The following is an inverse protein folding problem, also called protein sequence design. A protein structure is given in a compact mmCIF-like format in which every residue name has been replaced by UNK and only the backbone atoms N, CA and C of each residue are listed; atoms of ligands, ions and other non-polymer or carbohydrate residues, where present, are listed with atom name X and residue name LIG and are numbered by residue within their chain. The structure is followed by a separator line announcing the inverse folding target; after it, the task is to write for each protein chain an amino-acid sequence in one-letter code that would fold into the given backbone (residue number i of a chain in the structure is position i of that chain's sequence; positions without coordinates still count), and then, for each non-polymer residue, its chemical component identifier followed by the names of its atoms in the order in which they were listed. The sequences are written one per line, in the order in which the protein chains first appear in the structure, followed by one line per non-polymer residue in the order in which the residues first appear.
data_IF_355375246523
#
_entry.id   IF_355375246523
#
_cell.length_a   1.000
_cell.length_b   1.000
_cell.length_c   1.000
_cell.angle_alpha   90.00
_cell.angle_beta   90.00
_cell.angle_gamma   90.00
#
_symmetry.space_group_name_H-M   'P 1'
#
loop_
_entity.id
_entity.type
_entity.pdbx_description
1 polymer ?
#
# COMPACT_ATOMS: atom_id res chain seq x y z
N UNK A 1 2.86 22.17 -15.60
CA UNK A 1 1.16 22.32 -15.92
C UNK A 1 0.31 21.70 -17.54
N UNK A 2 0.39 20.07 -17.41
CA UNK A 2 0.43 19.33 -18.55
C UNK A 2 -1.37 19.10 -18.58
N UNK A 3 -1.96 19.88 -18.60
CA UNK A 3 -3.67 20.39 -19.33
C UNK A 3 -3.56 20.13 -20.51
N UNK A 4 -3.92 18.82 -20.89
CA UNK A 4 -4.35 19.15 -22.42
C UNK A 4 -6.65 18.95 -22.80
N UNK A 5 -6.33 20.14 -23.57
CA UNK A 5 -7.74 20.44 -23.89
C UNK A 5 -8.36 19.65 -25.21
N UNK A 6 -9.30 18.48 -25.46
CA UNK A 6 -9.88 17.81 -26.38
C UNK A 6 -11.03 17.89 -26.15
N UNK A 7 -11.69 17.82 -27.74
CA UNK A 7 -12.97 18.20 -28.26
C UNK A 7 -13.54 17.78 -29.39
N UNK A 8 -14.37 16.99 -29.02
CA UNK A 8 -15.22 16.49 -30.11
C UNK A 8 -16.47 17.34 -30.92
N UNK A 9 -16.44 18.52 -31.42
CA UNK A 9 -16.89 19.14 -32.04
C UNK A 9 -18.32 19.04 -33.09
N UNK A 10 -17.88 17.92 -33.79
CA UNK A 10 -18.95 17.31 -34.51
C UNK A 10 -19.30 16.00 -34.54
N UNK A 11 -19.32 15.29 -33.17
CA UNK A 11 -19.48 14.46 -32.54
C UNK A 11 -18.63 12.64 -33.12
N UNK A 12 -17.80 13.38 -34.20
CA UNK A 12 -16.66 12.43 -34.45
C UNK A 12 -15.36 12.43 -33.44
N UNK A 13 -14.63 10.86 -33.33
CA UNK A 13 -13.64 10.90 -32.97
C UNK A 13 -11.92 12.19 -33.34
N UNK A 14 -11.87 12.39 -31.93
CA UNK A 14 -10.82 13.20 -32.43
C UNK A 14 -9.31 13.18 -31.03
N UNK A 15 -8.44 13.12 -31.82
CA UNK A 15 -7.43 12.53 -30.81
C UNK A 15 -6.29 13.69 -30.64
N UNK A 16 -6.10 13.64 -29.63
CA UNK A 16 -4.99 14.70 -28.63
C UNK A 16 -3.83 14.45 -28.44
N UNK A 17 -2.47 14.61 -29.09
CA UNK A 17 -1.60 13.66 -28.50
C UNK A 17 -1.18 14.46 -26.64
N UNK A 18 -0.66 13.29 -26.11
CA UNK A 18 -0.29 13.62 -24.84
C UNK A 18 0.23 12.17 -24.51
N UNK A 19 1.01 12.50 -23.69
CA UNK A 19 1.74 11.65 -22.49
C UNK A 19 0.98 10.62 -22.19
N UNK A 20 0.87 9.16 -21.95
CA UNK A 20 -0.51 8.41 -21.67
C UNK A 20 0.29 7.32 -20.61
N UNK A 21 1.56 7.32 -20.81
CA UNK A 21 2.29 6.22 -20.20
C UNK A 21 2.02 5.62 -19.07
N UNK A 22 1.95 7.38 -17.93
CA UNK A 22 1.02 6.83 -16.98
C UNK A 22 -0.36 6.96 -16.59
N UNK A 23 -0.94 6.55 -17.63
CA UNK A 23 -2.77 6.92 -18.01
C UNK A 23 -2.74 8.30 -17.62
N UNK A 24 -4.22 8.20 -17.94
CA UNK A 24 -5.01 9.75 -18.38
C UNK A 24 -6.29 10.26 -17.00
N UNK A 25 -6.20 11.31 -16.39
CA UNK A 25 -7.45 12.08 -15.55
C UNK A 25 -8.08 12.82 -16.62
N UNK A 26 -9.23 12.77 -16.41
CA UNK A 26 -10.79 13.75 -16.51
C UNK A 26 -10.34 14.60 -15.85
N UNK A 27 -9.85 15.86 -15.67
CA UNK A 27 -10.06 17.13 -14.74
C UNK A 27 -11.67 17.59 -15.00
N UNK A 28 -11.80 17.96 -16.06
CA UNK A 28 -12.93 18.86 -16.10
C UNK A 28 -13.58 18.25 -17.62
N UNK A 29 -15.24 18.33 -17.43
CA UNK A 29 -15.88 17.72 -18.32
C UNK A 29 -16.25 19.63 -18.68
N UNK A 30 -16.30 19.82 -20.14
CA UNK A 30 -16.54 21.40 -20.58
C UNK A 30 -17.88 21.11 -21.69
N UNK A 31 -18.14 19.44 -22.25
CA UNK A 31 -19.55 19.99 -22.93
C UNK A 31 -20.58 19.20 -22.02
N UNK A 32 -21.77 19.63 -22.40
CA UNK A 32 -22.83 18.87 -21.72
C UNK A 32 -23.70 17.44 -22.40
N UNK A 33 -22.64 16.82 -23.40
CA UNK A 33 -22.97 15.60 -23.88
C UNK A 33 -22.00 14.89 -22.59
N UNK A 34 -21.86 13.88 -22.08
CA UNK A 34 -21.63 13.08 -21.00
C UNK A 34 -19.46 12.47 -21.36
N UNK A 35 -18.91 12.67 -20.84
CA UNK A 35 -17.67 12.42 -20.91
C UNK A 35 -17.52 10.68 -20.57
N UNK A 36 -18.07 9.83 -21.33
CA UNK A 36 -17.98 8.14 -20.29
C UNK A 36 -16.70 7.14 -20.89
N UNK A 37 -16.13 7.03 -19.83
CA UNK A 37 -14.66 6.19 -20.39
C UNK A 37 -14.96 5.57 -21.23
N UNK A 38 -14.09 4.71 -22.11
CA UNK A 38 -14.56 3.71 -23.51
C UNK A 38 -15.66 4.23 -24.26
N UNK A 39 -16.35 5.14 -24.19
CA UNK A 39 -17.64 5.61 -24.86
C UNK A 39 -17.38 7.07 -25.52
N UNK A 40 -17.10 8.04 -24.90
CA UNK A 40 -17.25 9.25 -25.08
C UNK A 40 -15.85 9.84 -25.06
N UNK A 41 -15.26 9.20 -24.48
CA UNK A 41 -13.65 9.41 -24.52
C UNK A 41 -12.50 8.15 -24.13
N UNK A 42 -11.27 7.92 -24.85
CA UNK A 42 -10.33 6.85 -24.04
C UNK A 42 -9.15 7.46 -24.47
N UNK A 43 -7.94 6.61 -24.03
CA UNK A 43 -6.44 6.31 -24.24
C UNK A 43 -6.00 5.24 -25.09
N UNK A 44 -4.90 6.08 -25.33
CA UNK A 44 -4.11 4.84 -26.38
C UNK A 44 -2.78 5.59 -26.72
N UNK A 45 -1.90 5.13 -27.65
CA UNK A 45 -0.41 5.03 -27.89
C UNK A 45 -0.17 6.60 -28.51
N UNK A 46 -1.46 6.93 -28.66
CA UNK A 46 -1.32 8.61 -29.13
C UNK A 46 -1.45 9.75 -28.61
N UNK A 47 -2.42 9.43 -27.29
CA UNK A 47 -2.98 10.42 -26.69
C UNK A 47 -4.85 9.86 -26.15
N UNK A 48 -4.89 11.39 -25.49
CA UNK A 48 -6.21 10.77 -25.44
C UNK A 48 -7.60 11.06 -26.72
N UNK A 49 -8.31 10.34 -26.93
CA UNK A 49 -9.37 10.84 -27.55
C UNK A 49 -10.84 10.87 -27.48
N UNK A 50 -11.38 12.03 -27.54
CA UNK A 50 -12.87 12.30 -27.41
C UNK A 50 -13.61 12.21 -28.70
N UNK A 51 -15.45 11.82 -28.97
CA UNK A 51 -15.92 11.42 -29.35
C UNK A 51 -17.42 11.31 -28.54
N UNK A 52 -18.81 11.48 -29.86
CA UNK A 52 -19.66 11.73 -28.95
C UNK A 52 -19.90 13.44 -29.07
N UNK A 53 -19.38 14.12 -29.35
CA UNK A 53 -19.35 15.68 -28.56
C UNK A 53 -18.90 15.62 -27.11
N UNK A 54 -18.25 14.54 -26.91
CA UNK A 54 -17.65 15.05 -25.64
C UNK A 54 -16.45 16.01 -25.79
N UNK A 55 -16.47 17.14 -24.71
CA UNK A 55 -15.43 17.95 -24.55
C UNK A 55 -14.66 18.11 -23.29
N UNK A 56 -13.75 17.69 -22.80
CA UNK A 56 -12.98 17.95 -21.77
C UNK A 56 -11.47 18.34 -21.90
N UNK A 57 -11.01 18.62 -20.27
CA UNK A 57 -9.74 18.85 -19.88
C UNK A 57 -9.22 17.53 -19.05
N UNK A 58 -8.06 17.36 -20.09
CA UNK A 58 -7.62 16.19 -19.43
C UNK A 58 -5.63 16.20 -18.93
N UNK A 59 -5.09 15.60 -18.14
CA UNK A 59 -3.84 15.59 -17.69
C UNK A 59 -3.64 14.31 -17.65
N UNK A 60 -2.08 14.23 -18.23
CA UNK A 60 -1.50 12.50 -17.45
C UNK A 60 -2.07 12.42 -15.84
N UNK A 61 -2.32 11.00 -15.68
CA UNK A 61 -2.32 10.96 -14.34
C UNK A 61 -0.82 11.04 -14.22
N UNK A 62 -0.46 11.94 -13.47
CA UNK A 62 0.70 11.54 -12.76
C UNK A 62 1.42 10.45 -11.95
N UNK A 63 2.11 9.70 -12.78
CA UNK A 63 2.50 8.22 -12.66
C UNK A 63 2.38 8.06 -11.29
N UNK A 64 1.64 7.32 -10.28
CA UNK A 64 1.56 7.74 -9.11
C UNK A 64 3.18 7.64 -8.55
N UNK A 65 3.79 8.84 -8.40
CA UNK A 65 5.52 8.71 -8.84
C UNK A 65 5.72 7.48 -7.88
N UNK A 66 6.36 6.78 -8.67
CA UNK A 66 6.50 5.40 -7.61
C UNK A 66 6.74 5.26 -6.97
N UNK A 67 6.35 5.62 -5.72
CA UNK A 67 6.35 5.87 -4.75
C UNK A 67 7.82 4.86 -4.00
N UNK A 68 8.86 5.14 -4.22
CA UNK A 68 10.03 4.50 -4.50
C UNK A 68 10.11 3.82 -2.53
N UNK A 69 9.01 2.74 -2.35
CA UNK A 69 9.00 2.38 -1.48
C UNK A 69 10.46 2.08 -0.73
N UNK A 70 10.53 3.10 0.04
CA UNK A 70 12.18 2.90 0.72
C UNK A 70 12.04 1.33 1.91
N UNK A 71 12.37 0.75 1.54
CA UNK A 71 12.48 -0.19 2.85
C UNK A 71 13.06 -0.69 3.13
N UNK A 72 13.37 -0.35 4.51
CA UNK A 72 14.77 -1.09 5.17
C UNK A 72 14.82 -2.51 6.45
N UNK A 73 15.75 -3.46 6.13
CA UNK A 73 15.36 -4.52 6.58
C UNK A 73 16.75 -4.16 7.75
N UNK A 74 16.51 -5.06 8.56
CA UNK A 74 16.99 -4.91 10.35
C UNK A 74 16.57 -5.82 10.87
N UNK A 75 17.73 -6.18 11.86
CA UNK A 75 17.99 -7.80 12.15
C UNK A 75 18.74 -7.36 13.49
N UNK A 76 17.81 -7.61 14.52
CA UNK A 76 18.82 -7.74 15.89
C UNK A 76 18.79 -9.34 16.40
N UNK A 77 20.31 -10.16 16.68
CA UNK A 77 20.90 -11.57 17.08
C UNK A 77 20.52 -10.96 18.85
N UNK A 78 20.24 -10.05 19.34
CA UNK A 78 19.66 -9.81 20.49
C UNK A 78 20.29 -8.72 21.16
N UNK A 79 21.46 -8.48 20.71
CA UNK A 79 21.61 -6.37 21.50
C UNK A 79 21.09 -5.57 20.51
N UNK A 80 20.62 -4.49 20.78
CA UNK A 80 20.27 -3.41 20.18
C UNK A 80 21.18 -3.16 18.83
N UNK A 81 20.72 -2.96 17.63
CA UNK A 81 21.04 -2.71 16.28
C UNK A 81 20.75 -1.31 15.92
N UNK A 82 21.13 -0.58 14.93
CA UNK A 82 20.67 0.13 14.50
C UNK A 82 20.82 0.39 12.85
N UNK A 83 19.96 0.78 11.98
CA UNK A 83 20.28 0.46 10.61
C UNK A 83 19.56 1.37 9.97
N UNK A 84 20.93 2.43 9.09
CA UNK A 84 21.29 3.79 8.80
C UNK A 84 19.94 4.01 7.73
N UNK A 85 18.90 5.07 7.61
CA UNK A 85 17.81 5.49 6.91
C UNK A 85 17.48 6.51 6.83
N UNK A 86 17.67 6.85 5.41
CA UNK A 86 17.14 8.91 5.62
C UNK A 86 15.72 9.22 5.63
N UNK A 87 15.08 9.55 6.52
CA UNK A 87 14.21 9.79 7.21
C UNK A 87 13.70 11.29 7.10
N UNK A 88 14.50 11.88 7.12
CA UNK A 88 14.22 13.41 7.06
C UNK A 88 12.58 14.01 7.86
N UNK A 89 12.09 13.55 8.76
CA UNK A 89 10.84 13.04 9.00
C UNK A 89 9.73 12.19 8.99
N UNK A 90 9.70 11.78 7.79
CA UNK A 90 9.23 10.45 7.24
C UNK A 90 8.35 9.32 8.57
N UNK A 91 7.60 9.07 8.81
CA UNK A 91 7.08 7.82 9.22
C UNK A 91 7.72 6.60 8.91
N UNK A 92 7.91 6.25 9.63
CA UNK A 92 7.86 3.91 9.65
C UNK A 92 6.94 3.36 9.84
N UNK A 93 6.79 2.88 9.38
CA UNK A 93 5.95 1.19 10.03
C UNK A 93 7.17 -0.17 9.33
N UNK A 94 6.11 -1.33 10.22
CA UNK A 94 6.95 -2.69 10.12
C UNK A 94 6.13 -3.07 9.04
N UNK A 95 6.53 -3.14 8.20
CA UNK A 95 5.99 -3.77 7.26
C UNK A 95 5.77 -5.67 6.98
N UNK A 96 6.61 -5.68 7.74
CA UNK A 96 6.93 -7.50 8.05
C UNK A 96 8.16 -7.98 8.55
N UNK A 97 7.46 -8.72 10.15
CA UNK A 97 7.70 -9.74 10.94
C UNK A 97 9.00 -10.90 10.36
N UNK A 98 10.45 -10.56 10.22
CA UNK A 98 11.52 -11.97 9.96
C UNK A 98 11.45 -12.79 11.34
N UNK A 99 11.50 -12.05 12.39
CA UNK A 99 11.66 -13.05 13.80
C UNK A 99 10.84 -13.88 13.93
N UNK A 100 11.21 -15.41 14.48
CA UNK A 100 10.16 -15.75 15.58
C UNK A 100 9.77 -14.49 17.09
N UNK A 101 10.37 -13.48 17.46
CA UNK A 101 10.85 -12.99 18.40
C UNK A 101 9.32 -11.76 18.10
N UNK A 102 8.43 -11.00 19.07
CA UNK A 102 7.40 -10.28 18.39
C UNK A 102 8.62 -8.96 18.14
N UNK A 103 8.65 -8.34 17.31
CA UNK A 103 8.65 -6.80 16.76
C UNK A 103 7.60 -5.91 17.30
N UNK A 104 7.66 -4.93 18.57
CA UNK A 104 6.86 -4.66 19.19
C UNK A 104 7.19 -2.58 19.20
N UNK A 105 6.36 -1.49 19.03
CA UNK A 105 7.04 -0.65 18.31
C UNK A 105 7.44 -0.16 19.85
N UNK A 106 8.47 0.85 20.35
CA UNK A 106 8.63 1.03 21.37
C UNK A 106 9.54 0.04 22.48
N UNK A 107 9.21 -1.37 22.32
CA UNK A 107 10.25 -2.20 23.19
C UNK A 107 11.26 -2.59 22.53
N UNK A 108 11.03 -3.37 21.45
CA UNK A 108 11.95 -4.10 20.52
C UNK A 108 12.43 -3.78 19.15
N UNK A 109 12.00 -2.68 18.38
CA UNK A 109 12.08 -1.89 17.12
C UNK A 109 11.35 -0.13 17.71
N UNK A 110 12.15 0.49 16.88
CA UNK A 110 11.60 2.31 16.68
C UNK A 110 12.53 2.83 16.18
N UNK A 111 12.58 4.11 16.13
CA UNK A 111 12.91 5.06 15.16
C UNK A 111 13.82 5.81 15.60
N UNK A 112 15.09 6.71 15.19
CA UNK A 112 15.79 7.29 15.85
C UNK A 112 15.34 8.43 14.74
N UNK A 113 16.83 9.71 14.60
CA UNK A 113 17.26 10.51 13.32
C UNK A 113 16.84 10.37 12.22
N UNK A 114 17.51 9.55 11.60
CA UNK A 114 18.17 9.01 10.44
C UNK A 114 18.19 7.30 10.50
N UNK A 115 17.28 6.75 11.59
CA UNK A 115 17.57 5.32 11.78
C UNK A 115 16.80 4.55 12.45
N UNK A 116 16.61 2.93 12.01
CA UNK A 116 15.63 2.55 12.49
C UNK A 116 16.30 1.40 13.31
N UNK A 117 15.88 1.20 15.06
CA UNK A 117 17.05 0.34 15.67
C UNK A 117 15.53 -1.00 15.89
N UNK A 118 16.31 -2.07 16.33
CA UNK A 118 15.81 -2.95 16.60
C UNK A 118 16.52 -3.26 17.72
N UNK A 119 15.82 -4.80 19.13
CA UNK A 119 16.39 -5.05 19.75
C UNK A 119 15.52 -6.69 19.88
N UNK A 120 16.69 -7.19 21.12
CA UNK A 120 15.51 -8.46 21.63
C UNK A 120 15.58 -9.79 20.63
N UNK A 121 15.85 -9.79 19.67
CA UNK A 121 15.80 -10.37 18.44
C UNK A 121 14.79 -10.19 18.03
N UNK A 122 14.37 -8.98 17.38
CA UNK A 122 13.45 -8.14 16.55
C UNK A 122 14.37 -8.58 15.36
N UNK A 123 14.18 -8.87 14.10
CA UNK A 123 14.09 -8.76 12.56
C UNK A 123 12.97 -8.69 12.15
N UNK A 124 12.90 -7.35 11.05
CA UNK A 124 11.67 -6.70 10.49
C UNK A 124 12.46 -6.18 8.84
N UNK A 125 11.54 -6.01 8.44
CA UNK A 125 11.21 -5.05 7.34
C UNK A 125 10.37 -3.93 7.44
N UNK A 126 10.99 -2.35 7.46
CA UNK A 126 10.16 -1.65 7.15
C UNK A 126 10.24 -0.83 6.48
N UNK A 127 8.73 -0.13 6.23
CA UNK A 127 8.65 0.53 4.65
C UNK A 127 8.79 2.18 5.40
N UNK A 128 9.71 3.09 5.00
CA UNK A 128 9.63 4.57 5.04
C UNK A 128 8.42 5.14 4.29
N UNK A 129 7.82 6.24 4.75
CA UNK A 129 6.18 6.91 4.36
C UNK A 129 7.35 8.05 3.90
N UNK A 130 5.92 8.73 2.82
CA UNK A 130 6.56 10.09 2.22
C UNK A 130 6.78 10.92 3.56
N UNK A 131 7.17 12.09 2.99
CA UNK A 131 7.32 13.01 3.89
C UNK A 131 6.45 13.81 4.34
N UNK A 132 4.74 14.55 3.59
CA UNK A 132 3.83 14.40 4.02
C UNK A 132 3.19 13.60 4.75
N UNK A 133 3.68 12.28 5.80
CA UNK A 133 2.95 12.10 6.30
C UNK A 133 2.40 10.91 6.53
N UNK A 134 2.36 9.98 5.04
CA UNK A 134 1.30 9.15 4.45
C UNK A 134 2.52 8.26 3.84
N UNK A 135 1.61 6.58 4.14
CA UNK A 135 1.80 5.25 3.60
C UNK A 135 1.05 5.21 2.24
N UNK A 136 1.65 4.62 1.44
CA UNK A 136 0.43 3.97 0.24
C UNK A 136 -0.25 3.85 0.62
N UNK A 137 -1.81 4.48 0.15
CA UNK A 137 -2.95 3.82 0.84
C UNK A 137 -3.33 2.64 0.25
N UNK A 138 -4.05 1.44 0.90
CA UNK A 138 -4.32 0.31 0.34
C UNK A 138 -4.26 -0.96 1.98
N UNK A 139 -4.72 -1.88 1.43
CA UNK A 139 -4.56 -3.06 2.24
C UNK A 139 -3.34 -3.72 2.14
N UNK A 140 -2.63 -4.33 3.24
CA UNK A 140 -1.99 -4.88 3.07
C UNK A 140 -2.18 -6.76 3.45
N UNK A 141 -1.50 -7.52 2.47
CA UNK A 141 -1.68 -8.80 2.77
C UNK A 141 -0.54 -9.21 4.21
N UNK A 142 -1.40 -10.21 4.95
CA UNK A 142 -0.52 -10.86 5.97
C UNK A 142 -0.16 -12.15 5.95
N UNK A 143 0.36 -13.32 5.87
CA UNK A 143 0.35 -14.82 5.85
C UNK A 143 0.48 -14.83 7.69
N UNK A 144 -0.41 -15.62 8.79
CA UNK A 144 0.16 -16.16 9.82
C UNK A 144 -0.48 -17.07 10.03
N UNK A 145 0.46 -18.16 11.07
CA UNK A 145 0.26 -19.80 10.25
C UNK A 145 0.65 -20.59 11.62
N UNK A 146 -0.46 -21.03 12.78
CA UNK A 146 0.12 -21.84 13.98
C UNK A 146 0.05 -23.03 13.19
N UNK A 147 1.24 -23.02 12.91
CA UNK A 147 1.25 -24.78 12.19
C UNK A 147 1.25 -26.20 13.15
N UNK A 148 2.07 -25.79 14.14
CA UNK A 148 2.06 -26.94 15.34
C UNK A 148 1.24 -26.35 16.56
N UNK A 149 0.12 -26.33 16.66
CA UNK A 149 -1.40 -25.37 17.40
C UNK A 149 -0.10 -24.79 18.19
N UNK A 150 1.19 -23.87 18.10
CA UNK A 150 1.29 -23.13 18.49
C UNK A 150 1.40 -21.71 18.32
N UNK A 151 0.92 -21.09 19.18
CA UNK A 151 1.11 -19.93 19.25
C UNK A 151 1.96 -18.92 18.23
N UNK A 152 1.60 -18.22 17.06
CA UNK A 152 2.71 -17.56 16.88
C UNK A 152 2.13 -15.93 16.45
N UNK A 153 2.62 -15.35 16.44
CA UNK A 153 3.15 -13.62 16.24
C UNK A 153 3.57 -13.59 15.37
N UNK A 154 2.61 -12.77 14.04
CA UNK A 154 3.17 -12.11 12.95
C UNK A 154 2.87 -10.46 13.14
N UNK A 155 4.14 -10.07 12.97
CA UNK A 155 4.41 -8.49 13.13
C UNK A 155 3.91 -7.80 11.80
N UNK A 156 3.33 -7.04 11.82
CA UNK A 156 2.96 -5.66 10.91
C UNK A 156 2.85 -4.48 11.90
N UNK A 157 2.76 -3.57 11.85
CA UNK A 157 1.92 -2.16 12.05
C UNK A 157 0.65 -2.44 11.12
N UNK A 158 -0.76 -2.10 12.38
CA UNK A 158 -1.72 -2.21 12.00
C UNK A 158 -2.33 -0.73 12.44
N UNK A 159 -3.19 0.33 11.50
CA UNK A 159 -3.42 1.19 12.22
C UNK A 159 -4.58 1.52 12.21
N UNK A 160 -5.54 0.42 11.29
CA UNK A 160 -6.95 0.38 11.50
C UNK A 160 -7.35 -0.71 11.85
N UNK A 161 -7.07 -2.00 11.50
CA UNK A 161 -7.97 -3.13 11.61
C UNK A 161 -7.01 -4.23 10.63
N UNK A 162 -7.87 -5.66 10.97
CA UNK A 162 -7.11 -6.47 10.83
C UNK A 162 -8.16 -7.40 10.54
N UNK A 163 -8.54 -8.28 9.45
CA UNK A 163 -9.21 -8.72 9.12
C UNK A 163 -9.26 -9.80 8.21
N UNK A 164 -9.76 -11.46 8.75
CA UNK A 164 -9.44 -12.41 7.70
C UNK A 164 -9.58 -12.36 6.84
N UNK A 165 -8.78 -12.40 5.90
CA UNK A 165 -9.08 -12.34 3.84
C UNK A 165 -9.31 -14.02 3.74
N UNK A 166 -8.61 -14.72 3.79
CA UNK A 166 -8.77 -16.20 3.54
C UNK A 166 -7.97 -17.24 4.62
N UNK A 167 -9.10 -18.30 5.01
CA UNK A 167 -8.72 -19.14 5.79
C UNK A 167 -7.88 -20.59 4.88
N UNK A 168 -6.63 -20.80 5.31
CA UNK A 168 -5.58 -21.74 4.80
C UNK A 168 -5.80 -22.94 5.27
N UNK A 169 -6.28 -22.87 7.08
CA UNK A 169 -6.24 -24.23 8.00
C UNK A 169 -7.91 -25.06 7.56
N UNK A 170 -8.12 -26.31 7.80
CA UNK A 170 -8.49 -27.11 7.84
C UNK A 170 -9.79 -26.84 9.30
N UNK A 171 -8.83 -26.28 10.08
CA UNK A 171 -9.09 -26.11 11.05
C UNK A 171 -9.90 -24.28 11.69
N UNK A 172 -11.08 -24.15 11.58
CA UNK A 172 -11.81 -22.91 11.80
C UNK A 172 -10.76 -21.68 12.35
N UNK A 173 -10.89 -20.70 11.73
CA UNK A 173 -10.09 -19.27 12.30
C UNK A 173 -11.34 -18.79 13.62
N UNK A 174 -11.30 -18.62 14.15
CA UNK A 174 -12.41 -17.74 15.05
C UNK A 174 -11.82 -16.50 15.62
N UNK A 175 -11.84 -15.17 15.51
CA UNK A 175 -11.38 -14.08 16.10
C UNK A 175 -11.69 -13.95 17.75
N UNK A 176 -10.72 -13.89 18.74
CA UNK A 176 -10.70 -13.73 19.88
C UNK A 176 -10.45 -15.42 20.47
N UNK A 177 -10.48 -16.35 19.64
CA UNK A 177 -10.25 -17.49 20.28
C UNK A 177 -9.05 -18.36 19.97
N UNK A 178 -8.50 -18.70 18.50
CA UNK A 178 -6.90 -18.62 17.91
C UNK A 178 -7.01 -18.16 17.31
N UNK A 179 -7.19 -16.89 17.07
CA UNK A 179 -6.74 -15.49 16.00
C UNK A 179 -7.06 -14.18 16.63
N UNK A 180 -6.14 -13.05 16.58
CA UNK A 180 -6.38 -11.84 17.19
C UNK A 180 -5.49 -11.05 16.37
N UNK A 181 -5.43 -9.57 17.14
CA UNK A 181 -4.71 -8.45 16.47
C UNK A 181 -4.40 -7.32 17.56
N UNK A 182 -3.30 -6.87 17.39
CA UNK A 182 -3.08 -5.56 18.14
C UNK A 182 -2.39 -4.75 17.15
N UNK A 183 -1.66 -3.15 17.51
CA UNK A 183 -1.32 -2.15 16.86
C UNK A 183 0.01 -2.92 16.43
N UNK A 184 0.73 -4.03 16.37
CA UNK A 184 1.89 -4.26 16.38
C UNK A 184 1.53 -5.57 15.05
N UNK A 185 1.03 -6.37 15.04
CA UNK A 185 0.66 -7.59 14.31
C UNK A 185 -0.82 -8.42 14.75
N UNK A 186 -0.43 -9.37 14.20
CA UNK A 186 -1.99 -10.57 14.20
C UNK A 186 -0.96 -11.91 14.63
N UNK A 187 -1.68 -12.34 16.22
CA UNK A 187 -1.87 -13.34 16.44
C UNK A 187 -2.46 -14.82 15.74
N UNK A 188 -2.06 -15.87 16.08
CA UNK A 188 -2.94 -16.90 15.36
C UNK A 188 -2.20 -18.66 16.36
N UNK A 189 -3.26 -19.01 16.88
CA UNK A 189 -2.88 -20.41 17.78
C UNK A 189 -3.98 -21.58 17.24
N UNK A 190 -3.48 -22.63 18.30
CA UNK A 190 -4.35 -23.85 17.95
C UNK A 190 -4.77 -24.15 16.58
N UNK A 191 -3.88 -24.17 15.79
CA UNK A 191 -3.61 -24.21 13.95
C UNK A 191 -4.38 -23.43 13.36
N UNK A 192 -5.05 -22.38 13.75
CA UNK A 192 -5.09 -21.22 12.90
C UNK A 192 -4.41 -20.85 11.73
N UNK A 193 -4.13 -20.87 10.37
CA UNK A 193 -3.90 -20.65 9.11
C UNK A 193 -4.59 -19.45 8.51
N UNK A 194 -3.62 -18.76 7.88
CA UNK A 194 -4.97 -17.72 7.49
C UNK A 194 -4.00 -16.69 6.34
N UNK A 195 -4.71 -15.82 5.87
CA UNK A 195 -4.68 -14.58 5.47
C UNK A 195 -5.44 -13.42 6.18
N UNK A 196 -4.63 -12.20 6.02
CA UNK A 196 -5.08 -11.37 6.72
C UNK A 196 -4.87 -10.14 5.72
N UNK A 197 -6.25 -9.20 6.17
CA UNK A 197 -6.02 -7.55 5.07
C UNK A 197 -5.72 -7.14 6.83
N UNK A 198 -4.81 -6.34 6.16
CA UNK A 198 -4.14 -5.20 7.63
C UNK A 198 -4.31 -3.79 6.79
N UNK A 199 -5.16 -2.87 7.72
CA UNK A 199 -4.76 -1.36 7.21
C UNK A 199 -4.58 -0.51 8.53
#
# INVERSE_FOLDING_TARGET
DGVVRCESGDMRRMHCPMDTAGGVVLVRQLSESPCIRETGWGVDRHGVWVALGCRAEFRPAVAAASVQRQVVRCESSGRQRSCAVSLRGAPVRLLRQLSAWPCRRGETWGVGRNEVWVSRGCKGEFEVGDRDGGFPPGARLLTCESRDRIRRYCGATIEREARLQRQLSGMPCEQGRNWGWDADGVWVDKGCRAEFRVE
#
